data_IF_774941098726
#
_entry.id   IF_774941098726
#
_cell.length_a   1.000
_cell.length_b   1.000
_cell.length_c   1.000
_cell.angle_alpha   90.00
_cell.angle_beta   90.00
_cell.angle_gamma   90.00
#
_symmetry.space_group_name_H-M   'P 1'
#
loop_
_entity.id
_entity.type
_entity.pdbx_description
1 polymer ?
#
# COMPACT_ATOMS: atom_id res chain seq x y z
N UNK A 1 1.18 0.41 -14.43
CA UNK A 1 1.53 1.43 -13.83
C UNK A 1 1.52 1.30 -12.61
N UNK A 2 0.08 1.14 -11.98
CA UNK A 2 0.22 0.90 -10.82
C UNK A 2 0.99 -0.17 -9.55
N UNK A 3 1.13 -1.31 -10.31
CA UNK A 3 2.01 -2.31 -10.00
C UNK A 3 3.63 -2.40 -10.05
N UNK A 4 4.19 -1.23 -10.83
CA UNK A 4 5.63 -0.43 -10.71
C UNK A 4 5.84 0.56 -9.24
N UNK A 5 4.94 1.04 -9.29
CA UNK A 5 4.54 2.19 -8.18
C UNK A 5 4.92 1.53 -6.46
N UNK A 6 6.35 2.04 -6.58
CA UNK A 6 6.62 1.39 -4.85
C UNK A 6 5.35 2.06 -4.23
N UNK A 7 5.14 3.36 -4.02
CA UNK A 7 4.01 3.82 -3.10
C UNK A 7 2.79 3.54 -3.20
N UNK A 8 2.79 2.71 -4.12
CA UNK A 8 1.07 2.36 -3.97
C UNK A 8 0.99 0.33 -3.97
N UNK A 9 2.05 -0.22 -4.34
CA UNK A 9 2.08 -1.38 -4.09
C UNK A 9 2.99 -1.60 -3.01
N UNK A 10 3.01 -2.40 -2.11
CA UNK A 10 3.87 -3.30 -1.00
C UNK A 10 4.62 -3.84 -1.76
N UNK A 11 4.56 -4.45 -2.73
CA UNK A 11 5.37 -5.81 -3.22
C UNK A 11 4.60 -5.77 -4.91
N UNK A 12 5.67 -4.24 -5.30
CA UNK A 12 5.48 -4.22 -6.96
C UNK A 12 5.71 -6.02 -7.90
N UNK A 13 4.80 -5.78 -9.17
CA UNK A 13 4.44 -6.80 -9.33
C UNK A 13 5.05 -6.62 -10.77
N UNK A 14 5.57 -5.48 -10.54
CA UNK A 14 6.18 -4.99 -12.39
C UNK A 14 7.48 -4.68 -11.88
N UNK A 15 8.77 -5.10 -12.69
CA UNK A 15 9.45 -3.64 -12.55
C UNK A 15 9.48 -2.77 -13.75
N UNK A 16 9.77 -1.73 -13.98
CA UNK A 16 9.21 -0.35 -15.03
C UNK A 16 10.25 0.06 -15.21
N UNK A 17 10.86 0.49 -16.26
CA UNK A 17 11.87 1.18 -16.60
C UNK A 17 11.20 2.72 -17.31
N UNK A 18 11.31 4.36 -17.09
CA UNK A 18 10.49 5.40 -17.47
C UNK A 18 10.49 5.78 -16.02
N UNK A 19 8.60 7.13 -17.07
CA UNK A 19 8.03 8.06 -15.83
C UNK A 19 6.61 6.89 -15.74
N UNK A 20 6.81 6.32 -13.99
CA UNK A 20 5.66 5.94 -13.71
C UNK A 20 4.52 6.55 -12.62
N UNK A 21 5.04 8.25 -13.04
CA UNK A 21 4.34 9.20 -11.92
C UNK A 21 4.62 8.94 -10.49
N UNK A 22 4.43 9.78 -9.84
CA UNK A 22 4.65 10.46 -8.34
C UNK A 22 4.10 10.19 -7.23
N UNK A 23 4.23 10.28 -6.31
CA UNK A 23 3.13 10.64 -4.77
C UNK A 23 2.59 12.10 -5.18
N UNK A 24 3.28 13.35 -6.14
CA UNK A 24 2.48 14.13 -6.37
C UNK A 24 1.41 14.35 -7.06
N UNK A 25 0.73 13.09 -7.50
CA UNK A 25 -0.22 12.57 -8.78
C UNK A 25 0.43 13.48 -10.17
N UNK A 26 1.75 13.09 -10.21
CA UNK A 26 2.47 13.62 -11.69
C UNK A 26 1.72 12.16 -12.47
N UNK A 27 0.97 12.54 -13.65
CA UNK A 27 0.98 10.88 -14.27
C UNK A 27 2.37 10.50 -14.84
N UNK A 28 1.84 9.07 -15.24
CA UNK A 28 2.99 8.74 -15.82
C UNK A 28 2.82 8.99 -17.75
N UNK A 29 4.41 8.49 -18.20
CA UNK A 29 4.73 9.15 -19.38
C UNK A 29 3.43 7.94 -20.14
N UNK A 30 3.34 8.62 -21.66
CA UNK A 30 2.69 7.72 -22.82
C UNK A 30 3.46 6.49 -22.50
N UNK A 31 2.51 5.57 -22.76
CA UNK A 31 3.15 3.78 -22.83
C UNK A 31 3.80 3.67 -24.12
N UNK A 32 4.37 4.35 -25.00
CA UNK A 32 5.50 4.48 -25.97
C UNK A 32 6.55 4.63 -25.23
N UNK A 33 6.78 5.34 -24.31
CA UNK A 33 8.09 5.55 -23.51
C UNK A 33 8.25 4.90 -22.19
N UNK A 34 7.43 3.74 -21.98
CA UNK A 34 7.64 2.87 -20.91
C UNK A 34 7.78 1.41 -20.91
N UNK A 35 8.99 1.01 -20.72
CA UNK A 35 9.20 -0.36 -20.34
C UNK A 35 8.92 -1.16 -19.36
N UNK A 36 8.35 -2.39 -19.67
CA UNK A 36 8.02 -2.84 -18.21
C UNK A 36 8.04 -4.39 -18.33
N UNK A 37 9.06 -5.23 -17.67
CA UNK A 37 9.12 -7.07 -17.58
C UNK A 37 8.48 -7.07 -15.95
N UNK A 38 8.49 -8.39 -15.64
CA UNK A 38 8.10 -9.21 -14.31
C UNK A 38 8.94 -8.52 -13.68
N UNK A 39 8.50 -8.29 -12.54
CA UNK A 39 9.40 -8.20 -11.24
C UNK A 39 9.37 -9.64 -10.67
N UNK A 40 10.73 -10.26 -10.22
CA UNK A 40 10.93 -11.44 -9.75
C UNK A 40 10.12 -12.36 -9.05
N UNK A 41 9.44 -11.30 -8.13
CA UNK A 41 8.51 -12.09 -6.91
C UNK A 41 7.57 -12.19 -7.88
N UNK A 42 6.76 -11.53 -9.45
CA UNK A 42 5.82 -11.99 -9.57
C UNK A 42 5.72 -13.34 -10.44
N UNK A 43 6.76 -13.49 -10.81
CA UNK A 43 7.27 -14.83 -11.69
C UNK A 43 7.56 -15.57 -10.87
N UNK A 44 8.11 -16.22 -9.44
CA UNK A 44 8.04 -16.90 -8.09
C UNK A 44 6.63 -17.46 -7.23
N UNK A 45 5.96 -16.10 -7.35
CA UNK A 45 4.76 -16.18 -6.32
C UNK A 45 3.72 -16.44 -7.08
N UNK A 46 3.84 -15.90 -8.56
CA UNK A 46 2.30 -16.44 -9.18
C UNK A 46 2.44 -17.01 -10.57
N UNK A 47 3.63 -17.02 -11.19
CA UNK A 47 3.22 -17.93 -12.00
C UNK A 47 4.27 -18.83 -12.50
N UNK A 48 5.13 -19.30 -11.37
CA UNK A 48 5.62 -20.80 -10.79
C UNK A 48 4.73 -21.72 -10.97
N UNK A 49 5.18 -23.09 -11.92
CA UNK A 49 4.47 -24.30 -12.09
C UNK A 49 2.78 -23.79 -12.75
N UNK A 50 2.70 -22.78 -13.58
CA UNK A 50 1.87 -22.61 -14.10
C UNK A 50 1.39 -23.34 -15.69
N UNK A 51 2.43 -24.18 -16.30
CA UNK A 51 2.90 -24.96 -17.28
C UNK A 51 2.57 -26.12 -16.99
N UNK A 52 2.59 -26.52 -15.80
CA UNK A 52 2.79 -28.06 -14.84
C UNK A 52 1.11 -28.62 -14.70
N UNK A 53 -0.67 -27.92 -15.75
CA UNK A 53 -1.60 -28.42 -15.68
C UNK A 53 -1.53 -28.02 -13.75
N UNK A 54 -1.30 -27.18 -13.27
CA UNK A 54 -1.38 -26.79 -11.67
C UNK A 54 -3.02 -26.19 -11.44
N UNK A 55 -3.45 -25.35 -12.65
CA UNK A 55 -4.71 -24.74 -12.26
C UNK A 55 -5.28 -25.06 -14.03
N UNK A 56 -6.59 -25.02 -14.08
CA UNK A 56 -7.56 -24.79 -14.99
C UNK A 56 -8.06 -23.67 -15.50
N UNK A 57 -7.71 -24.03 -17.01
CA UNK A 57 -7.69 -22.56 -18.56
C UNK A 57 -8.97 -22.78 -18.86
N UNK A 58 -9.58 -21.84 -19.37
CA UNK A 58 -10.82 -21.51 -20.01
C UNK A 58 -10.83 -21.00 -21.37
N UNK A 59 -11.39 -20.77 -22.32
CA UNK A 59 -11.25 -19.97 -23.83
C UNK A 59 -11.55 -18.82 -23.05
N UNK A 60 -11.00 -17.82 -23.93
CA UNK A 60 -11.02 -16.37 -23.42
C UNK A 60 -12.33 -15.38 -24.66
N UNK A 61 -12.09 -14.39 -24.38
CA UNK A 61 -13.86 -13.57 -24.81
C UNK A 61 -14.69 -14.20 -25.95
N UNK A 62 -13.39 -14.39 -27.50
CA UNK A 62 -13.38 -15.07 -28.54
C UNK A 62 -13.03 -16.65 -28.82
N UNK A 63 -12.82 -17.44 -27.81
CA UNK A 63 -12.53 -18.52 -27.96
C UNK A 63 -11.12 -18.97 -28.82
N UNK A 64 -10.46 -17.42 -29.32
CA UNK A 64 -9.61 -17.84 -30.11
C UNK A 64 -7.81 -18.12 -29.22
N UNK A 65 -8.05 -18.56 -27.95
CA UNK A 65 -6.86 -18.61 -26.99
C UNK A 65 -7.46 -18.99 -25.43
N UNK A 66 -6.49 -19.42 -24.49
CA UNK A 66 -7.09 -19.65 -23.38
C UNK A 66 -6.32 -19.13 -22.36
N UNK A 67 -7.16 -18.72 -21.11
CA UNK A 67 -6.74 -17.88 -19.87
C UNK A 67 -6.94 -18.57 -18.97
N UNK A 68 -5.51 -19.01 -17.59
CA UNK A 68 -6.43 -19.95 -16.40
C UNK A 68 -7.06 -19.29 -16.14
N UNK A 69 -7.85 -20.23 -14.99
CA UNK A 69 -9.13 -19.30 -14.33
C UNK A 69 -8.52 -18.26 -13.04
N UNK A 70 -7.67 -18.94 -12.40
CA UNK A 70 -6.80 -18.90 -11.19
C UNK A 70 -5.27 -18.82 -11.67
N UNK A 71 -4.21 -18.28 -10.65
CA UNK A 71 -2.80 -18.17 -11.36
C UNK A 71 -2.81 -18.98 -9.88
N UNK A 72 -1.19 -20.09 -10.31
CA UNK A 72 -0.84 -20.84 -8.95
C UNK A 72 -0.18 -20.47 -8.17
N UNK A 73 -0.58 -19.16 -7.68
CA UNK A 73 -0.23 -18.25 -6.35
C UNK A 73 0.59 -19.42 -5.17
N UNK A 74 2.00 -18.94 -4.95
CA UNK A 74 2.61 -19.50 -4.00
C UNK A 74 2.72 -18.55 -2.68
N UNK A 75 2.40 -17.53 -2.99
CA UNK A 75 2.19 -16.20 -1.58
C UNK A 75 1.00 -16.09 -1.80
N UNK A 76 0.50 -15.33 -0.60
CA UNK A 76 -0.84 -14.66 -0.11
C UNK A 76 -0.85 -13.37 -0.49
N UNK A 77 -1.11 -13.18 -2.26
CA UNK A 77 -0.73 -11.78 -2.82
C UNK A 77 -1.85 -10.75 -2.54
N UNK A 78 -3.25 -11.15 -2.18
CA UNK A 78 -4.07 -10.70 -1.59
C UNK A 78 -3.99 -9.71 -0.04
N UNK A 79 -3.23 -10.24 0.54
CA UNK A 79 -2.76 -10.13 1.81
C UNK A 79 -1.75 -9.14 1.77
N UNK A 80 -1.24 -9.32 0.86
CA UNK A 80 0.83 -8.34 0.51
C UNK A 80 0.48 -8.19 0.34
N UNK A 81 -0.31 -6.88 -1.18
CA UNK A 81 -0.43 -6.37 -1.94
C UNK A 81 -1.58 -5.60 -0.98
N UNK A 82 -2.98 -6.06 -0.93
CA UNK A 82 -4.50 -5.64 -0.67
C UNK A 82 -4.98 -5.51 -1.69
N UNK A 83 -6.44 -5.13 -2.05
CA UNK A 83 -7.12 -4.77 -2.88
C UNK A 83 -8.14 -3.55 -2.71
N UNK A 84 -8.38 -2.66 -3.59
CA UNK A 84 -9.43 -1.79 -3.78
C UNK A 84 -10.54 -1.61 -4.74
N UNK A 85 -11.72 -1.94 -4.24
CA UNK A 85 -12.23 -2.14 -5.55
C UNK A 85 -14.05 -1.89 -5.02
N UNK A 86 -14.73 -1.50 -6.19
CA UNK A 86 -16.17 -0.91 -6.19
C UNK A 86 -16.64 -1.64 -7.14
N UNK A 87 -17.81 -2.03 -6.58
CA UNK A 87 -19.05 -2.71 -7.85
C UNK A 87 -20.45 -2.45 -7.54
N UNK A 88 -21.21 -3.41 -8.02
CA UNK A 88 -22.80 -2.96 -7.96
C UNK A 88 -23.24 -3.15 -6.45
N UNK A 89 -23.39 -2.42 -5.50
CA UNK A 89 -24.02 -2.65 -4.69
C UNK A 89 -22.84 -3.18 -3.61
N UNK A 90 -21.40 -3.64 -3.53
CA UNK A 90 -20.55 -3.57 -2.69
C UNK A 90 -19.51 -3.01 -2.75
N UNK A 91 -18.99 -2.95 -1.85
CA UNK A 91 -17.21 -2.78 -2.36
C UNK A 91 -16.26 -3.35 -1.27
N UNK A 92 -14.94 -3.23 -1.51
CA UNK A 92 -13.51 -4.16 -0.97
C UNK A 92 -12.45 -2.51 -0.81
N UNK A 93 -11.92 -3.21 0.46
CA UNK A 93 -10.48 -2.28 0.80
C UNK A 93 -10.24 -2.90 1.81
N UNK A 94 -9.13 -3.76 1.15
CA UNK A 94 -7.85 -4.61 2.24
C UNK A 94 -6.53 -3.98 2.14
N UNK A 95 -5.90 -3.74 3.33
CA UNK A 95 -5.05 -3.02 2.93
C UNK A 95 -3.82 -4.23 3.10
N UNK A 96 -2.64 -3.60 3.06
CA UNK A 96 -1.83 -4.52 2.39
C UNK A 96 -0.90 -5.27 4.01
N UNK A 97 -0.26 -6.07 3.51
CA UNK A 97 0.44 -6.65 4.79
C UNK A 97 1.65 -6.90 4.56
N UNK A 98 2.73 -7.28 5.78
CA UNK A 98 3.50 -7.95 6.01
C UNK A 98 4.22 -9.18 5.53
N UNK A 99 5.25 -9.47 4.24
CA UNK A 99 5.43 -11.21 3.92
C UNK A 99 5.87 -12.27 5.47
N UNK A 100 6.64 -11.19 6.02
CA UNK A 100 7.00 -12.20 6.94
C UNK A 100 6.31 -12.59 8.01
N UNK A 101 5.44 -11.99 8.39
CA UNK A 101 4.45 -11.65 9.40
C UNK A 101 3.27 -12.75 8.65
N UNK A 102 2.90 -12.47 7.97
CA UNK A 102 1.78 -13.58 6.63
C UNK A 102 2.32 -15.05 6.51
N UNK A 103 3.91 -15.05 6.25
CA UNK A 103 4.10 -16.60 6.38
C UNK A 103 4.17 -16.86 7.75
N UNK A 104 4.71 -16.28 8.90
CA UNK A 104 4.80 -16.77 9.88
C UNK A 104 3.77 -17.05 10.92
N UNK A 105 2.39 -16.44 10.64
CA UNK A 105 0.74 -16.78 10.84
C UNK A 105 0.21 -18.01 9.81
N UNK A 106 0.63 -18.13 8.75
CA UNK A 106 0.85 -19.22 7.46
C UNK A 106 1.22 -20.78 8.59
N UNK A 107 2.44 -20.62 8.49
CA UNK A 107 3.01 -21.62 9.44
C UNK A 107 2.98 -22.13 10.53
N UNK A 108 2.13 -20.71 11.48
CA UNK A 108 1.49 -20.92 12.84
C UNK A 108 0.34 -22.07 12.57
N UNK A 109 -0.75 -21.65 11.37
CA UNK A 109 -2.15 -22.28 11.04
C UNK A 109 -1.84 -23.67 10.81
N UNK A 110 -0.68 -24.11 10.29
CA UNK A 110 -0.48 -25.35 9.20
C UNK A 110 0.00 -26.32 10.84
N UNK A 111 0.55 -25.70 11.66
CA UNK A 111 1.47 -26.83 13.23
C UNK A 111 0.11 -26.28 13.86
N UNK A 112 -0.83 -25.36 14.01
CA UNK A 112 -2.19 -25.85 14.15
C UNK A 112 -3.28 -25.28 14.17
N UNK A 113 -4.06 -25.96 13.31
CA UNK A 113 -5.12 -25.56 12.68
C UNK A 113 -6.59 -25.08 13.33
N UNK A 114 -5.97 -25.41 14.90
CA UNK A 114 -6.77 -24.72 15.95
C UNK A 114 -6.58 -23.67 16.71
N UNK A 115 -5.15 -22.93 16.29
CA UNK A 115 -4.71 -21.56 16.57
C UNK A 115 -6.00 -20.86 16.55
N UNK A 116 -5.81 -20.01 18.00
CA UNK A 116 -6.97 -19.06 18.05
C UNK A 116 -6.64 -17.59 17.69
N UNK A 117 -7.48 -17.00 17.15
CA UNK A 117 -7.38 -15.74 16.26
C UNK A 117 -6.62 -14.38 17.12
N UNK A 118 -6.89 -14.48 18.54
CA UNK A 118 -5.54 -13.84 19.19
C UNK A 118 -4.29 -14.19 18.75
N UNK A 119 -4.05 -15.82 18.66
CA UNK A 119 -2.62 -15.68 18.74
C UNK A 119 -2.19 -15.57 17.35
N UNK A 120 -2.87 -16.04 16.53
CA UNK A 120 -2.88 -15.40 15.21
C UNK A 120 -2.85 -13.54 14.67
N UNK A 121 -2.79 -12.83 15.56
CA UNK A 121 -3.25 -11.48 15.49
C UNK A 121 -1.66 -10.98 16.42
N UNK A 122 -1.41 -11.90 16.83
CA UNK A 122 0.06 -11.26 17.60
C UNK A 122 0.97 -11.67 16.54
N UNK A 123 1.06 -12.52 15.68
CA UNK A 123 2.23 -12.67 15.06
C UNK A 123 1.73 -12.23 13.52
N UNK A 124 0.26 -11.76 13.51
CA UNK A 124 -0.07 -10.19 12.16
C UNK A 124 -0.54 -9.23 13.41
N UNK A 125 0.61 -8.77 13.36
CA UNK A 125 0.22 -7.29 14.90
C UNK A 125 -0.98 -5.94 13.40
N UNK A 126 -0.41 -6.28 12.69
CA UNK A 126 -1.27 -5.31 11.74
C UNK A 126 -0.74 -4.98 10.17
N UNK A 127 -1.51 -3.74 9.34
CA UNK A 127 -1.17 -3.86 8.20
C UNK A 127 -0.18 -3.31 7.71
N UNK A 128 0.91 -3.62 6.81
CA UNK A 128 2.09 -2.31 6.48
C UNK A 128 2.34 -1.58 4.57
N UNK A 129 2.25 -0.42 5.18
CA UNK A 129 1.84 0.43 4.23
C UNK A 129 3.08 0.24 3.46
N UNK A 130 3.43 1.04 2.06
CA UNK A 130 4.30 1.42 1.62
C UNK A 130 4.57 2.54 1.92
N UNK A 131 4.06 3.22 2.06
CA UNK A 131 4.66 4.68 2.49
C UNK A 131 4.76 5.18 3.64
N UNK A 132 4.79 4.09 4.59
CA UNK A 132 4.86 4.35 5.70
C UNK A 132 3.94 4.81 6.70
N UNK A 133 4.15 5.63 7.51
CA UNK A 133 3.51 6.23 9.07
C UNK A 133 3.05 5.42 10.11
N UNK A 134 2.33 5.98 10.97
CA UNK A 134 2.13 5.54 12.48
C UNK A 134 0.55 5.04 12.54
N UNK A 135 0.23 4.00 12.96
CA UNK A 135 -1.17 3.90 13.09
C UNK A 135 -1.14 3.78 14.82
N UNK A 136 -2.66 4.70 14.83
CA UNK A 136 -2.61 5.86 15.79
C UNK A 136 -3.76 4.68 16.96
N UNK A 137 -4.59 3.83 16.60
CA UNK A 137 -5.39 2.35 17.37
C UNK A 137 -4.95 1.45 16.88
N UNK A 138 -5.20 0.54 17.14
CA UNK A 138 -5.10 -0.98 16.72
C UNK A 138 -6.15 -1.64 17.16
N UNK A 139 -7.77 -0.87 17.96
CA UNK A 139 -8.50 -1.54 18.17
C UNK A 139 -9.59 -1.83 16.95
N UNK A 140 -9.30 -0.75 15.74
CA UNK A 140 -10.01 -0.67 14.65
C UNK A 140 -8.91 -2.07 13.72
N UNK A 141 -8.09 -2.41 13.98
CA UNK A 141 -7.44 -3.74 13.20
C UNK A 141 -7.81 -4.78 13.83
N UNK A 142 -8.16 -5.57 15.11
CA UNK A 142 -8.93 -6.28 15.37
C UNK A 142 -10.21 -6.08 15.16
N UNK A 143 -11.09 -5.23 14.80
CA UNK A 143 -12.43 -5.38 14.23
C UNK A 143 -12.76 -5.77 12.77
N UNK A 144 -11.71 -5.22 12.07
CA UNK A 144 -11.46 -5.66 10.94
C UNK A 144 -10.70 -6.81 10.87
N UNK A 145 -10.00 -7.68 11.42
CA UNK A 145 -9.70 -9.13 11.40
C UNK A 145 -10.65 -10.00 12.17
N UNK A 146 -11.41 -9.91 12.64
CA UNK A 146 -12.53 -10.29 13.44
C UNK A 146 -13.61 -10.46 12.82
N UNK A 147 -14.06 -9.14 11.81
CA UNK A 147 -15.55 -9.49 11.52
C UNK A 147 -15.06 -8.49 9.98
N UNK A 148 -14.22 -8.40 9.51
CA UNK A 148 -14.19 -7.92 8.21
C UNK A 148 -14.41 -6.54 7.98
N UNK A 149 -14.80 -6.03 9.34
CA UNK A 149 -14.91 -4.26 9.07
C UNK A 149 -14.39 -4.14 10.14
N UNK A 150 -13.47 -2.37 9.75
CA UNK A 150 -12.84 -1.84 10.62
C UNK A 150 -12.36 -0.27 10.53
N UNK A 151 -12.21 0.29 11.73
CA UNK A 151 -11.85 1.35 10.83
C UNK A 151 -10.05 1.38 11.31
N UNK A 152 -8.73 1.94 10.21
CA UNK A 152 -7.80 2.09 11.06
C UNK A 152 -6.75 3.55 10.55
N UNK A 153 -7.22 4.12 11.61
CA UNK A 153 -6.34 5.65 11.37
C UNK A 153 -5.29 5.46 11.28
N UNK A 154 -4.22 5.98 10.17
CA UNK A 154 -2.97 6.38 9.95
C UNK A 154 -2.49 7.80 9.80
N UNK A 155 -1.44 7.73 10.54
CA UNK A 155 -1.04 9.26 10.67
C UNK A 155 0.35 9.34 10.28
N UNK A 156 0.74 10.56 9.49
CA UNK A 156 1.99 11.19 8.99
C UNK A 156 2.87 10.74 10.20
N UNK A 157 4.75 10.57 10.13
CA UNK A 157 5.37 10.62 11.25
C UNK A 157 6.03 12.38 10.57
N UNK A 158 5.92 12.89 12.11
CA UNK A 158 6.32 14.14 12.16
C UNK A 158 7.17 14.21 13.32
N UNK A 159 8.38 15.34 13.43
CA UNK A 159 8.83 15.84 14.03
C UNK A 159 9.54 17.67 14.46
N UNK A 160 9.85 17.91 15.33
CA UNK A 160 9.95 19.34 15.14
C UNK A 160 11.65 19.35 15.16
N UNK A 161 12.24 20.42 14.37
CA UNK A 161 13.66 20.84 14.24
C UNK A 161 13.79 22.74 14.27
N UNK A 162 14.84 22.90 14.81
CA UNK A 162 15.35 23.94 14.93
C UNK A 162 16.12 24.88 13.25
N UNK A 163 15.15 25.54 12.75
CA UNK A 163 15.82 26.47 11.65
C UNK A 163 16.34 27.42 11.72
N UNK A 164 17.52 28.01 10.79
CA UNK A 164 18.26 28.99 10.76
C UNK A 164 17.88 29.58 9.60
N UNK A 165 16.89 30.35 9.13
CA UNK A 165 17.08 31.10 7.85
C UNK A 165 17.80 32.14 7.60
N UNK A 166 18.47 32.18 6.89
CA UNK A 166 20.19 32.69 6.82
C UNK A 166 20.60 33.41 7.52
N UNK A 167 21.96 34.19 8.02
CA UNK A 167 22.47 35.05 8.18
C UNK A 167 21.52 36.57 9.06
N UNK A 168 21.26 36.30 10.45
CA UNK A 168 20.75 37.44 10.82
C UNK A 168 19.71 37.42 11.33
N UNK A 169 18.87 36.30 10.80
CA UNK A 169 17.22 35.95 11.75
C UNK A 169 17.46 34.87 12.62
N UNK A 170 16.25 35.47 13.60
CA UNK A 170 15.94 33.81 14.59
C UNK A 170 15.72 33.09 14.09
N UNK A 171 16.15 31.88 14.79
CA UNK A 171 16.19 30.56 14.97
C UNK A 171 14.63 30.63 14.89
N UNK A 172 14.04 29.46 13.88
CA UNK A 172 12.37 29.14 14.01
C UNK A 172 12.03 27.69 14.25
N UNK A 173 11.14 27.40 14.71
CA UNK A 173 10.81 25.90 15.04
C UNK A 173 9.69 25.25 13.16
N UNK A 174 10.28 24.51 13.42
CA UNK A 174 9.47 23.72 11.28
C UNK A 174 9.07 22.47 11.99
N UNK A 175 7.91 21.72 11.75
CA UNK A 175 7.81 21.01 11.38
C UNK A 175 8.10 20.16 10.37
N UNK A 176 8.90 19.08 10.34
CA UNK A 176 9.25 18.09 9.41
C UNK A 176 8.50 17.13 9.22
N UNK A 177 7.73 16.93 7.84
CA UNK A 177 7.07 15.61 7.62
C UNK A 177 7.42 14.80 6.84
N UNK A 178 8.55 13.49 7.57
CA UNK A 178 9.07 12.61 6.83
C UNK A 178 8.38 11.44 5.86
N UNK A 179 7.09 11.35 6.58
CA UNK A 179 5.82 10.31 5.56
C UNK A 179 4.41 10.44 5.95
N UNK A 180 4.27 10.09 4.57
CA UNK A 180 2.67 10.75 4.75
C UNK A 180 1.39 8.99 4.86
N UNK A 181 0.27 9.26 5.46
CA UNK A 181 -0.23 7.80 5.52
C UNK A 181 -0.65 7.57 4.10
N UNK A 182 -1.07 6.25 3.72
CA UNK A 182 -1.19 5.46 2.60
C UNK A 182 -2.40 6.28 1.92
N UNK A 183 -2.14 6.29 0.30
CA UNK A 183 -2.96 7.22 -1.13
C UNK A 183 -3.23 8.50 -0.39
N UNK A 184 -2.52 9.18 0.16
CA UNK A 184 -2.35 10.74 0.56
C UNK A 184 -1.40 11.33 -0.60
N UNK A 185 -2.50 12.16 -1.68
CA UNK A 185 -1.49 13.35 -2.11
C UNK A 185 -0.89 14.40 -1.80
N UNK A 186 0.90 14.24 -1.46
CA UNK A 186 1.39 15.30 -1.00
C UNK A 186 1.15 16.56 -1.43
N UNK A 187 1.10 16.95 -2.95
CA UNK A 187 0.78 18.24 -3.32
C UNK A 187 -0.64 18.88 -3.17
N UNK A 188 -1.64 17.80 -3.36
CA UNK A 188 -2.68 18.30 -2.77
C UNK A 188 -2.95 18.56 -0.76
N UNK A 189 -2.48 17.74 -0.24
CA UNK A 189 -2.29 17.91 1.36
C UNK A 189 -1.37 19.21 1.25
N UNK A 190 -0.82 19.88 0.52
CA UNK A 190 0.55 20.58 0.91
C UNK A 190 -0.75 22.27 0.39
N UNK A 191 -1.65 22.13 -0.71
CA UNK A 191 -2.51 23.03 -0.94
C UNK A 191 -3.74 22.92 0.08
N UNK A 192 -3.92 21.88 0.78
CA UNK A 192 -5.21 21.75 1.64
C UNK A 192 -4.52 22.62 2.91
N UNK A 193 -3.24 22.43 3.45
CA UNK A 193 -2.61 23.23 4.24
C UNK A 193 -2.30 24.66 4.20
N UNK A 194 -2.34 24.70 3.05
CA UNK A 194 -2.07 26.58 2.69
C UNK A 194 -3.45 27.34 2.60
N UNK A 195 -4.60 26.58 2.10
CA UNK A 195 -5.40 26.78 1.87
C UNK A 195 -5.75 27.45 3.47
N UNK A 196 -5.86 26.39 4.27
CA UNK A 196 -6.43 26.23 5.35
C UNK A 196 -5.56 27.72 6.38
N UNK A 197 -4.15 27.93 5.87
CA UNK A 197 -3.46 29.14 6.62
C UNK A 197 -4.41 30.16 6.13
N UNK A 198 -4.59 30.37 4.84
CA UNK A 198 -5.00 31.88 3.63
C UNK A 198 -5.96 32.09 4.49
N UNK A 199 -7.41 31.04 4.95
CA UNK A 199 -8.36 31.07 5.22
C UNK A 199 -8.56 31.30 7.19
N UNK A 200 -7.00 31.73 7.82
CA UNK A 200 -6.68 32.18 9.20
C UNK A 200 -8.03 30.56 9.62
N UNK A 201 -7.81 29.56 9.57
CA UNK A 201 -8.49 28.21 9.99
C UNK A 201 -7.18 27.38 11.04
N UNK A 202 -5.87 27.35 10.36
CA UNK A 202 -4.87 27.59 10.57
C UNK A 202 -4.07 28.42 10.92
N UNK A 203 -3.55 28.68 12.40
CA UNK A 203 -2.45 29.85 13.31
C UNK A 203 -1.06 29.23 13.13
N UNK A 204 -0.47 30.32 13.15
CA UNK A 204 1.13 30.47 13.76
C UNK A 204 1.87 29.35 12.70
N UNK A 205 1.50 29.59 11.61
CA UNK A 205 2.57 28.85 10.08
C UNK A 205 2.65 30.29 9.49
N UNK A 206 4.09 30.19 9.43
CA UNK A 206 4.26 31.05 8.73
C UNK A 206 4.97 31.02 7.31
N UNK A 207 5.55 29.81 6.72
CA UNK A 207 6.11 29.33 5.63
C UNK A 207 5.29 27.83 5.57
N UNK A 208 5.35 27.40 4.30
CA UNK A 208 5.21 25.41 4.29
C UNK A 208 6.08 25.47 3.01
#
# INVERSE_FOLDING_TARGET
VRMVQDFSSRYPLLDGHGNFGSVDNDPPAAMRYTETRLAPVSFESLLENIGEATVDFIDNFDNSQQEPIVLPAQLPNLLLNGSSGIAVGMATNIPPHNLGEVVDGLIALIDRPTLTDDRLFELIPGPDFPTGGEIVDRNGIYDAYRTGRGSIPVRGITHFEEVRPGRGRQRRTAIIVTELPYQVNKAGWIEKVADLVNNNRLDGIADI
#
